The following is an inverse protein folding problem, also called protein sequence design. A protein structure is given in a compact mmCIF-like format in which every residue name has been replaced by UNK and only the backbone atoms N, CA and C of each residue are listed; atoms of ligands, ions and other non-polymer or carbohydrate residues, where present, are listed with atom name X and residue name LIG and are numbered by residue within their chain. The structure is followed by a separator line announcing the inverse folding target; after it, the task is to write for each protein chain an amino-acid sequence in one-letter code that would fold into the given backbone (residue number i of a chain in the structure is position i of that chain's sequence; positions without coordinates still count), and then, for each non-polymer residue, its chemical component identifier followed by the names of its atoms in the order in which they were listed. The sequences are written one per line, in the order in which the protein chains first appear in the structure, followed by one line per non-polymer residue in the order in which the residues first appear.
data_IF_722225432571
#
_entry.id   IF_722225432571
#
_cell.length_a   1.000
_cell.length_b   1.000
_cell.length_c   1.000
_cell.angle_alpha   90.00
_cell.angle_beta   90.00
_cell.angle_gamma   90.00
#
_symmetry.space_group_name_H-M   'P 1'
#
loop_
_entity.id
_entity.type
_entity.pdbx_description
1 polymer ?
#
# COMPACT_ATOMS: atom_id res chain seq x y z
N UNK A 1 -9.36 5.10 -46.18
CA UNK A 1 -8.14 4.31 -45.13
C UNK A 1 -7.44 5.49 -44.15
N UNK A 2 -7.65 6.12 -44.73
CA UNK A 2 -6.49 7.24 -43.48
C UNK A 2 -6.83 7.87 -42.10
N UNK A 3 -8.61 8.50 -42.60
CA UNK A 3 -9.21 8.76 -41.66
C UNK A 3 -9.87 7.74 -40.23
N UNK A 4 -10.16 6.50 -40.80
CA UNK A 4 -10.12 5.66 -39.33
C UNK A 4 -9.13 5.29 -38.60
N UNK A 5 -7.52 5.60 -39.26
CA UNK A 5 -6.77 5.56 -38.37
C UNK A 5 -6.26 6.56 -37.67
N UNK A 6 -6.89 7.81 -38.13
CA UNK A 6 -6.62 8.98 -37.11
C UNK A 6 -7.58 8.61 -35.94
N UNK A 7 -8.56 8.17 -35.98
CA UNK A 7 -9.86 8.53 -35.09
C UNK A 7 -9.40 7.36 -34.16
N UNK A 8 -9.06 5.99 -34.55
CA UNK A 8 -8.16 5.09 -33.91
C UNK A 8 -6.83 5.66 -32.47
N UNK A 9 -5.99 6.36 -33.82
CA UNK A 9 -4.82 6.78 -32.64
C UNK A 9 -5.67 7.85 -31.86
N UNK A 10 -6.42 8.74 -31.67
CA UNK A 10 -6.87 9.71 -31.17
C UNK A 10 -7.81 9.32 -29.86
N UNK A 11 -8.25 7.85 -29.70
CA UNK A 11 -9.08 6.86 -29.01
C UNK A 11 -8.04 6.18 -28.34
N UNK A 12 -7.09 5.80 -29.08
CA UNK A 12 -6.10 4.71 -28.45
C UNK A 12 -4.95 6.44 -27.55
N UNK A 13 -4.72 7.56 -27.81
CA UNK A 13 -4.29 8.70 -27.12
C UNK A 13 -4.96 8.68 -25.45
N UNK A 14 -6.41 8.81 -25.86
CA UNK A 14 -7.34 9.45 -24.87
C UNK A 14 -7.73 7.98 -23.83
N UNK A 15 -7.38 7.29 -24.30
CA UNK A 15 -7.33 6.14 -23.45
C UNK A 15 -6.09 5.41 -22.60
N UNK A 16 -5.09 6.46 -22.82
CA UNK A 16 -3.67 5.94 -22.06
C UNK A 16 -3.06 7.40 -21.52
N UNK A 17 -4.36 8.00 -20.96
CA UNK A 17 -4.12 9.16 -20.22
C UNK A 17 -5.22 8.72 -18.96
N UNK A 18 -5.02 7.70 -18.44
CA UNK A 18 -5.28 7.29 -17.02
C UNK A 18 -4.02 8.03 -16.54
N UNK A 19 -3.61 8.91 -16.73
CA UNK A 19 -2.89 9.77 -15.75
C UNK A 19 -3.55 10.06 -14.61
N UNK A 20 -3.11 9.99 -13.09
CA UNK A 20 -3.46 10.40 -11.92
C UNK A 20 -3.63 11.70 -11.92
N UNK A 21 -5.09 12.35 -12.41
CA UNK A 21 -5.07 14.09 -12.81
C UNK A 21 -4.64 14.22 -11.19
N UNK A 22 -3.27 15.77 -11.28
CA UNK A 22 -3.10 16.10 -10.42
C UNK A 22 -4.03 17.08 -10.20
N UNK A 23 -4.34 16.91 -8.64
CA UNK A 23 -5.42 18.08 -8.08
C UNK A 23 -4.48 19.16 -7.42
N UNK A 24 -4.13 20.34 -8.04
CA UNK A 24 -3.41 21.53 -8.13
C UNK A 24 -4.77 22.89 -7.64
N UNK A 25 -4.01 23.84 -6.77
CA UNK A 25 -4.51 25.01 -6.42
C UNK A 25 -3.98 26.36 -6.73
N UNK A 26 -4.35 26.91 -6.94
CA UNK A 26 -4.20 28.54 -6.81
C UNK A 26 -4.04 29.22 -5.66
N UNK A 27 -3.31 30.17 -5.48
CA UNK A 27 -3.09 31.48 -4.74
C UNK A 27 -4.40 32.16 -4.22
N UNK A 28 -5.35 32.52 -5.50
CA UNK A 28 -6.45 33.03 -5.44
C UNK A 28 -8.04 32.00 -5.16
N UNK A 29 -7.46 30.67 -5.02
CA UNK A 29 -8.21 29.83 -3.82
C UNK A 29 -8.27 29.97 -3.02
N UNK A 30 -7.76 30.48 -2.29
CA UNK A 30 -6.86 31.16 -0.84
C UNK A 30 -7.60 32.36 -0.50
N UNK A 31 -8.37 32.99 -1.06
CA UNK A 31 -8.38 34.85 -0.97
C UNK A 31 -9.65 35.01 0.01
N UNK A 32 -10.45 33.99 -0.48
CA UNK A 32 -12.02 34.15 0.73
C UNK A 32 -12.35 33.11 1.02
N UNK A 33 -13.12 32.88 2.33
CA UNK A 33 -14.08 31.55 2.65
C UNK A 33 -14.52 31.13 1.55
N UNK A 34 -15.32 31.78 0.69
CA UNK A 34 -16.20 31.66 -0.26
C UNK A 34 -15.37 30.75 -1.90
N UNK A 35 -14.20 31.68 -2.02
CA UNK A 35 -13.29 30.55 -2.75
C UNK A 35 -12.70 29.61 -2.18
N UNK A 36 -12.23 29.66 -1.16
CA UNK A 36 -11.75 28.14 -0.05
C UNK A 36 -13.01 26.90 -0.21
N UNK A 37 -14.28 27.19 -0.25
CA UNK A 37 -15.35 26.22 -0.30
C UNK A 37 -15.65 25.95 -1.57
N UNK A 38 -15.20 26.36 -2.68
CA UNK A 38 -15.18 26.15 -4.32
C UNK A 38 -14.46 25.19 -4.02
N UNK A 39 -13.11 25.53 -3.87
CA UNK A 39 -11.50 24.63 -3.62
C UNK A 39 -12.73 23.11 -3.39
N UNK A 40 -12.88 23.40 -2.01
CA UNK A 40 -13.09 22.20 -1.30
C UNK A 40 -14.10 20.67 -1.85
N UNK A 41 -14.83 22.28 -2.62
CA UNK A 41 -16.52 20.75 -3.59
C UNK A 41 -15.46 20.30 -4.65
N UNK A 42 -14.29 21.39 -5.23
CA UNK A 42 -14.01 20.90 -6.30
C UNK A 42 -12.68 19.64 -5.98
N UNK A 43 -12.21 19.47 -4.66
CA UNK A 43 -11.06 18.49 -4.04
C UNK A 43 -12.08 17.13 -3.78
N UNK A 44 -12.98 17.52 -3.16
CA UNK A 44 -14.42 16.42 -2.65
C UNK A 44 -14.65 15.94 -4.52
N UNK A 45 -15.02 16.18 -5.47
CA UNK A 45 -15.62 15.84 -6.65
C UNK A 45 -13.82 14.83 -7.13
N UNK A 46 -13.06 15.46 -7.29
CA UNK A 46 -11.91 15.15 -7.79
C UNK A 46 -11.37 13.63 -7.45
N UNK A 47 -11.11 13.38 -5.72
CA UNK A 47 -11.30 12.73 -4.77
C UNK A 47 -12.50 11.88 -4.64
N UNK A 48 -13.77 11.66 -4.89
CA UNK A 48 -15.23 11.23 -5.04
C UNK A 48 -15.34 10.96 -3.29
N UNK A 49 -14.83 11.82 -2.31
CA UNK A 49 -15.14 12.17 -1.16
C UNK A 49 -16.23 12.47 -0.77
N UNK A 50 -17.09 11.48 -0.59
CA UNK A 50 -19.05 11.61 0.23
C UNK A 50 -18.56 12.16 1.41
N UNK A 51 -19.63 12.93 1.76
CA UNK A 51 -19.98 13.46 3.55
C UNK A 51 -21.37 13.61 3.46
N UNK A 52 -22.23 13.69 3.89
CA UNK A 52 -23.54 14.88 4.83
C UNK A 52 -23.38 16.45 4.40
N UNK A 53 -24.36 16.91 4.36
CA UNK A 53 -24.39 18.12 4.63
C UNK A 53 -23.49 18.80 6.20
N UNK A 54 -24.07 18.05 7.48
CA UNK A 54 -23.45 18.31 8.70
C UNK A 54 -21.98 17.97 8.47
N UNK A 55 -21.62 16.50 8.37
CA UNK A 55 -20.02 16.46 8.08
C UNK A 55 -19.48 17.01 7.23
N UNK A 56 -20.00 17.83 5.92
CA UNK A 56 -19.28 18.90 5.21
C UNK A 56 -18.62 19.95 6.09
N UNK A 57 -19.80 20.39 7.10
CA UNK A 57 -18.92 22.19 7.55
C UNK A 57 -18.11 21.48 8.49
N UNK A 58 -18.06 20.84 9.32
CA UNK A 58 -16.95 20.33 10.06
C UNK A 58 -15.95 19.92 9.32
N UNK A 59 -15.77 19.08 8.15
CA UNK A 59 -14.56 18.40 7.35
C UNK A 59 -14.25 19.79 6.63
N UNK A 60 -14.66 21.14 6.47
CA UNK A 60 -14.32 21.75 5.97
C UNK A 60 -13.53 23.01 6.73
N UNK A 61 -13.65 22.73 7.97
CA UNK A 61 -12.78 23.59 8.88
C UNK A 61 -11.23 22.59 9.10
N UNK A 62 -11.13 21.43 8.91
CA UNK A 62 -10.03 20.57 8.86
C UNK A 62 -9.27 20.70 7.30
N UNK A 63 -10.07 20.49 6.25
CA UNK A 63 -9.75 20.88 5.14
C UNK A 63 -8.66 22.31 5.05
N UNK A 64 -9.49 23.42 5.33
CA UNK A 64 -8.53 24.81 5.48
C UNK A 64 -7.50 24.35 6.21
N UNK A 65 -7.71 23.99 7.29
CA UNK A 65 -6.13 24.02 7.85
C UNK A 65 -4.92 23.40 7.07
N UNK A 66 -5.62 21.99 6.41
CA UNK A 66 -4.48 21.41 5.68
C UNK A 66 -3.93 21.96 4.67
N UNK A 67 -5.11 22.99 3.78
CA UNK A 67 -4.90 23.28 2.72
C UNK A 67 -3.93 24.70 2.53
N UNK A 68 -4.28 25.22 4.03
CA UNK A 68 -3.12 26.22 4.34
C UNK A 68 -1.85 25.27 5.09
N UNK A 69 -1.74 24.46 5.33
CA UNK A 69 -0.58 23.40 5.93
C UNK A 69 0.28 23.53 4.62
N UNK A 70 -0.82 22.82 3.69
CA UNK A 70 0.50 22.57 1.98
C UNK A 70 0.91 23.41 1.86
N UNK A 71 0.03 24.70 1.56
CA UNK A 71 0.66 25.95 0.94
C UNK A 71 2.20 26.54 2.08
N UNK A 72 1.72 26.92 2.83
CA UNK A 72 3.00 27.47 3.80
C UNK A 72 3.94 26.40 3.61
N UNK A 73 3.85 25.27 3.97
CA UNK A 73 5.21 23.92 3.42
C UNK A 73 5.80 23.85 1.89
N UNK A 74 4.89 24.34 1.05
CA UNK A 74 5.54 24.30 0.01
C UNK A 74 6.28 25.68 -0.28
N UNK A 75 6.24 26.90 0.56
CA UNK A 75 6.44 28.06 0.45
C UNK A 75 8.28 28.40 1.13
N UNK A 76 8.11 26.87 1.57
CA UNK A 76 9.46 26.84 2.76
C UNK A 76 10.58 25.83 1.47
N UNK A 77 11.96 26.26 1.52
CA UNK A 77 13.13 25.20 0.87
C UNK A 77 13.39 24.53 1.41
N UNK A 78 12.63 23.23 0.96
CA UNK A 78 12.46 21.80 1.67
C UNK A 78 12.91 20.90 0.85
N UNK A 79 13.68 19.75 0.63
CA UNK A 79 13.51 18.88 -0.57
C UNK A 79 12.09 18.01 -0.47
N UNK A 80 11.01 18.04 -0.24
CA UNK A 80 10.08 17.50 -0.23
C UNK A 80 8.93 18.73 -0.35
N UNK A 81 7.84 18.41 -1.17
CA UNK A 81 6.44 19.60 -1.70
C UNK A 81 5.40 18.50 -1.19
N UNK A 82 4.39 19.34 -0.16
CA UNK A 82 2.99 18.58 -0.74
C UNK A 82 2.00 18.60 -1.02
N UNK A 83 1.27 18.13 -1.63
CA UNK A 83 -0.04 17.94 -2.27
C UNK A 83 -1.56 17.95 -1.60
N UNK A 84 -2.84 18.40 -2.19
CA UNK A 84 -3.58 17.91 -1.70
C UNK A 84 -4.26 16.58 -2.32
N UNK A 85 -3.73 15.30 -1.62
CA UNK A 85 -4.38 14.13 -1.76
C UNK A 85 -5.72 13.98 -0.99
N UNK A 86 -6.36 12.13 -1.10
CA UNK A 86 -7.53 12.20 -0.90
C UNK A 86 -7.95 12.33 1.07
N UNK A 87 -6.64 12.81 2.10
CA UNK A 87 -6.65 12.63 3.14
C UNK A 87 -6.99 13.94 3.62
N UNK A 88 -6.85 15.29 2.79
CA UNK A 88 -7.15 16.21 3.05
C UNK A 88 -8.05 17.19 4.15
N UNK A 89 -9.58 16.24 4.07
CA UNK A 89 -10.32 16.38 5.34
C UNK A 89 -10.03 15.62 6.87
N UNK A 90 -9.40 15.12 6.28
CA UNK A 90 -8.79 14.37 7.73
C UNK A 90 -7.83 15.53 8.56
N UNK A 91 -7.92 14.85 9.99
CA UNK A 91 -6.89 15.74 10.99
C UNK A 91 -5.93 14.62 10.81
N UNK A 92 -4.72 14.82 11.55
CA UNK A 92 -3.40 13.97 11.36
C UNK A 92 -4.03 13.15 12.73
N UNK A 93 -4.58 13.33 13.52
CA UNK A 93 -5.09 12.34 14.44
C UNK A 93 -6.21 10.98 13.90
N UNK A 94 -6.95 11.85 13.07
CA UNK A 94 -7.73 10.57 12.55
C UNK A 94 -7.40 9.68 11.53
N UNK A 95 -6.25 10.52 10.52
CA UNK A 95 -5.36 10.38 9.37
C UNK A 95 -4.77 8.75 10.44
N UNK A 96 -3.76 9.22 11.23
CA UNK A 96 -2.74 8.11 11.79
C UNK A 96 -3.79 7.02 13.03
N UNK A 97 -4.99 6.68 13.42
CA UNK A 97 -5.83 6.07 13.66
C UNK A 97 -6.52 5.56 12.58
N UNK A 98 -6.41 5.61 11.51
CA UNK A 98 -7.28 4.99 10.61
C UNK A 98 -5.91 4.36 9.57
N UNK A 99 -5.35 4.80 9.06
CA UNK A 99 -4.17 4.48 7.98
C UNK A 99 -2.98 4.28 8.57
N UNK A 100 -2.10 4.17 9.73
CA UNK A 100 -0.96 4.00 10.36
C UNK A 100 -0.94 3.70 11.53
N UNK A 101 -1.62 3.08 12.47
CA UNK A 101 -2.23 2.36 13.11
C UNK A 101 -1.86 0.41 13.58
N UNK A 102 -0.97 -0.02 12.23
CA UNK A 102 -0.88 -1.31 12.47
C UNK A 102 -0.01 -1.79 13.86
N UNK A 103 0.26 -0.65 14.73
CA UNK A 103 0.80 -1.19 16.18
C UNK A 103 2.03 -2.07 16.37
N UNK A 104 3.04 -1.93 15.25
CA UNK A 104 3.78 -2.49 15.42
C UNK A 104 5.08 -2.84 16.09
N UNK A 105 4.99 -1.58 16.90
CA UNK A 105 5.67 -1.39 18.01
C UNK A 105 5.78 -1.87 19.06
N UNK A 106 3.90 -1.91 19.16
CA UNK A 106 3.37 -2.48 20.31
C UNK A 106 3.60 -4.26 20.37
N UNK A 107 3.29 -4.69 19.37
CA UNK A 107 3.36 -6.17 18.81
C UNK A 107 4.81 -6.53 19.43
N UNK A 108 5.58 -5.74 19.18
CA UNK A 108 7.34 -5.82 18.66
C UNK A 108 7.77 -5.73 20.74
N UNK A 109 7.18 -4.60 21.18
CA UNK A 109 7.44 -4.92 22.37
C UNK A 109 6.76 -6.22 23.55
N UNK A 110 5.55 -6.65 23.07
CA UNK A 110 4.95 -7.56 23.77
C UNK A 110 5.72 -9.07 23.54
N UNK A 111 6.22 -9.48 21.90
CA UNK A 111 7.01 -10.31 21.68
C UNK A 111 8.38 -10.63 22.14
N UNK A 112 8.64 -9.38 22.37
CA UNK A 112 10.26 -9.23 23.09
C UNK A 112 11.23 -9.51 21.83
N UNK A 113 12.31 -9.04 22.28
CA UNK A 113 13.39 -9.22 20.90
C UNK A 113 13.57 -10.87 20.48
N UNK A 114 13.20 -10.72 19.21
CA UNK A 114 13.54 -11.66 18.40
C UNK A 114 15.29 -12.10 18.48
N UNK A 115 15.47 -13.13 18.95
CA UNK A 115 16.67 -13.51 19.11
C UNK A 115 16.83 -14.99 17.88
N UNK A 116 17.12 -14.04 16.88
CA UNK A 116 17.61 -14.31 15.95
C UNK A 116 19.49 -15.07 15.82
N UNK A 117 19.50 -15.99 16.10
CA UNK A 117 21.04 -16.16 16.57
C UNK A 117 21.77 -16.95 15.50
N UNK A 118 21.10 -16.14 14.05
CA UNK A 118 22.46 -16.79 12.45
C UNK A 118 23.21 -15.00 12.26
N UNK A 119 24.33 -15.50 11.61
CA UNK A 119 24.78 -14.32 11.27
C UNK A 119 23.78 -13.66 9.84
N UNK A 120 23.58 -12.32 9.91
CA UNK A 120 23.00 -11.88 8.60
C UNK A 120 23.51 -12.45 7.36
N UNK A 121 22.46 -12.82 6.66
CA UNK A 121 22.87 -13.67 5.09
C UNK A 121 23.66 -12.44 4.12
N UNK A 122 23.37 -11.43 4.18
CA UNK A 122 24.32 -9.98 3.40
C UNK A 122 25.03 -9.68 4.15
N UNK A 123 25.38 -9.70 5.34
CA UNK A 123 27.09 -9.30 6.16
C UNK A 123 28.01 -8.71 5.13
N UNK A 124 28.22 -9.55 4.95
CA UNK A 124 29.86 -9.81 3.71
C UNK A 124 29.41 -9.66 2.00
N UNK A 125 28.25 -8.94 1.84
CA UNK A 125 28.26 -9.11 -0.25
C UNK A 125 28.85 -7.58 -0.43
N UNK A 126 29.50 -7.97 -1.00
CA UNK A 126 30.61 -6.87 -2.05
C UNK A 126 29.71 -6.51 -3.22
N UNK A 127 29.90 -5.65 -3.94
CA UNK A 127 29.94 -5.01 -4.81
C UNK A 127 28.13 -4.77 -5.34
N UNK A 128 27.64 -4.34 -4.20
CA UNK A 128 26.60 -3.58 -4.11
C UNK A 128 26.15 -2.09 -5.15
N UNK A 129 25.29 -2.24 -5.83
CA UNK A 129 24.87 -1.15 -6.99
C UNK A 129 24.63 0.32 -5.96
N UNK A 130 25.30 1.50 -6.17
CA UNK A 130 25.01 2.93 -5.58
C UNK A 130 23.32 3.26 -5.86
N UNK A 131 22.88 2.60 -6.75
CA UNK A 131 21.50 2.95 -6.75
C UNK A 131 20.71 1.39 -6.77
N UNK A 132 19.32 1.26 -6.20
CA UNK A 132 18.63 0.53 -7.22
C UNK A 132 16.92 0.24 -7.05
N UNK A 133 16.32 0.28 -7.75
CA UNK A 133 15.08 0.32 -8.20
C UNK A 133 14.46 -1.29 -8.51
N UNK A 134 13.91 -1.81 -7.60
CA UNK A 134 13.02 -2.61 -7.94
C UNK A 134 11.82 -2.94 -8.71
N UNK A 135 11.52 -2.07 -9.24
CA UNK A 135 10.47 -1.28 -10.13
C UNK A 135 10.94 -1.54 -11.30
N UNK A 136 12.27 -1.01 -12.11
CA UNK A 136 12.62 -1.20 -12.53
C UNK A 136 12.93 -2.19 -13.77
N UNK A 137 13.33 -3.42 -13.05
CA UNK A 137 13.30 -5.14 -12.93
C UNK A 137 12.35 -5.66 -13.12
N UNK A 138 11.12 -5.26 -12.52
CA UNK A 138 9.78 -5.83 -12.75
C UNK A 138 9.42 -6.71 -11.29
N UNK A 139 10.17 -6.38 -10.34
CA UNK A 139 9.91 -7.14 -9.13
C UNK A 139 9.18 -6.40 -8.06
N UNK A 140 7.90 -5.35 -8.37
CA UNK A 140 7.12 -4.61 -7.28
C UNK A 140 5.93 -4.96 -8.50
N UNK A 141 4.89 -5.15 -8.03
CA UNK A 141 2.99 -4.94 -8.59
C UNK A 141 2.53 -3.70 -7.99
N UNK A 142 1.62 -3.42 -8.74
CA UNK A 142 0.89 -2.08 -9.13
C UNK A 142 0.38 -1.71 -7.24
N UNK A 143 0.89 -0.45 -6.81
CA UNK A 143 0.15 0.11 -5.58
C UNK A 143 -0.96 -0.05 -5.42
N UNK A 144 -1.15 -0.66 -4.10
CA UNK A 144 -2.49 -1.38 -3.27
C UNK A 144 -2.71 -0.57 -2.37
N UNK A 145 -4.46 -0.75 -1.86
CA UNK A 145 -4.61 0.58 -0.78
C UNK A 145 -5.32 -0.77 0.32
N UNK A 146 -4.90 -0.22 1.30
CA UNK A 146 -4.76 -0.97 2.91
C UNK A 146 -6.36 -0.83 3.22
N UNK A 147 -6.74 0.31 2.97
CA UNK A 147 -8.26 1.08 3.07
C UNK A 147 -8.05 1.50 4.94
N UNK A 148 -9.58 1.21 5.52
CA UNK A 148 -9.14 1.70 6.92
C UNK A 148 -8.64 0.34 8.07
N UNK A 149 -7.97 -0.63 7.18
CA UNK A 149 -7.68 -1.68 8.26
C UNK A 149 -5.99 -1.48 8.35
N UNK A 150 -5.70 -1.85 9.83
CA UNK A 150 -4.58 -1.72 10.62
C UNK A 150 -3.45 -3.01 9.93
N UNK A 151 -4.16 -3.06 8.16
CA UNK A 151 -2.95 -4.63 7.71
C UNK A 151 -1.77 -3.87 7.02
N UNK A 152 -1.22 -3.12 7.08
CA UNK A 152 -0.04 -2.94 6.96
C UNK A 152 0.59 -3.72 6.78
N UNK A 153 1.43 -4.32 7.75
CA UNK A 153 2.29 -5.73 8.59
C UNK A 153 1.86 -6.35 7.34
N UNK A 154 0.22 -7.09 7.12
CA UNK A 154 0.29 -7.89 5.70
C UNK A 154 0.97 -7.32 4.15
N UNK A 155 0.49 -6.14 3.93
CA UNK A 155 1.12 -5.77 2.82
C UNK A 155 2.35 -5.28 2.75
N UNK A 156 3.15 -5.48 3.97
CA UNK A 156 5.04 -5.29 3.71
C UNK A 156 5.46 -6.24 3.36
N UNK A 157 4.85 -7.60 4.40
CA UNK A 157 5.22 -8.67 4.30
C UNK A 157 5.30 -8.99 2.44
N UNK A 158 3.65 -9.14 1.80
CA UNK A 158 3.17 -9.36 0.86
C UNK A 158 4.17 -8.86 -0.13
N UNK A 159 4.19 -7.37 -0.36
CA UNK A 159 5.23 -6.91 -1.03
C UNK A 159 6.64 -7.16 -1.56
N UNK A 160 7.47 -7.89 -0.05
CA UNK A 160 8.92 -8.68 0.08
C UNK A 160 8.51 -10.22 -0.81
N UNK A 161 7.46 -10.82 -0.22
CA UNK A 161 7.29 -12.11 -0.91
C UNK A 161 7.13 -11.99 -3.08
N UNK A 162 6.34 -11.03 -2.59
CA UNK A 162 5.96 -11.07 -4.54
C UNK A 162 7.65 -10.66 -5.12
N UNK A 163 8.34 -9.78 -4.57
CA UNK A 163 9.59 -9.12 -4.58
C UNK A 163 10.59 -10.04 -5.22
N UNK A 164 10.79 -11.03 -3.83
CA UNK A 164 11.67 -12.57 -3.99
C UNK A 164 11.26 -13.08 -5.23
N UNK A 165 9.58 -13.62 -4.77
CA UNK A 165 9.43 -14.68 -5.73
C UNK A 165 9.78 -14.28 -7.51
N UNK A 166 9.08 -12.79 -7.43
CA UNK A 166 10.12 -12.73 -9.24
C UNK A 166 11.35 -13.03 -9.15
N UNK A 167 12.29 -12.13 -8.54
CA UNK A 167 13.69 -12.86 -8.37
C UNK A 167 14.10 -13.91 -8.42
N UNK A 168 13.50 -14.98 -8.25
CA UNK A 168 13.89 -16.32 -8.17
C UNK A 168 13.15 -16.81 -9.13
N UNK A 169 12.10 -16.81 -9.65
CA UNK A 169 11.09 -17.04 -10.73
C UNK A 169 11.10 -16.44 -11.87
N UNK A 170 11.57 -15.47 -11.88
CA UNK A 170 10.91 -14.37 -12.92
C UNK A 170 9.50 -14.33 -13.51
N UNK A 171 9.00 -14.70 -12.11
CA UNK A 171 6.78 -14.26 -12.41
C UNK A 171 6.85 -13.74 -11.37
N UNK A 172 6.58 -12.24 -11.49
CA UNK A 172 5.32 -11.50 -10.51
C UNK A 172 3.79 -12.15 -10.53
N UNK A 173 3.67 -12.40 -9.46
CA UNK A 173 2.66 -12.87 -8.90
C UNK A 173 1.97 -11.88 -7.59
N UNK A 174 0.39 -11.41 -8.10
CA UNK A 174 -0.11 -10.63 -6.80
C UNK A 174 -0.90 -11.61 -5.77
N UNK A 175 0.10 -11.68 -4.62
CA UNK A 175 -0.62 -12.54 -3.59
C UNK A 175 -1.61 -11.44 -2.63
N UNK A 176 -2.09 -12.76 -1.67
CA UNK A 176 -3.54 -12.01 -1.13
C UNK A 176 -2.92 -11.43 0.72
N UNK A 177 -2.98 -10.45 0.21
CA UNK A 177 -2.57 -9.72 1.91
C UNK A 177 -3.85 -10.30 2.71
N UNK A 178 -5.66 -10.69 2.20
CA UNK A 178 -6.52 -11.03 3.14
C UNK A 178 -6.07 -12.60 3.65
N UNK A 179 -5.46 -13.06 3.02
CA UNK A 179 -5.09 -14.60 3.45
C UNK A 179 -4.32 -14.43 4.68
N UNK A 180 -3.96 -13.50 5.28
CA UNK A 180 -3.00 -13.18 6.16
C UNK A 180 -3.66 -12.40 7.40
N UNK A 181 -4.22 -11.60 6.93
CA UNK A 181 -5.43 -10.71 7.40
C UNK A 181 -6.41 -11.57 8.29
N UNK A 182 -6.91 -12.81 7.81
CA UNK A 182 -7.74 -13.89 8.25
C UNK A 182 -7.29 -15.01 8.51
N UNK A 183 -5.76 -15.66 8.74
CA UNK A 183 -5.34 -16.63 8.77
C UNK A 183 -4.15 -16.57 9.86
N UNK A 184 -3.15 -15.77 9.79
CA UNK A 184 -2.57 -15.51 10.61
C UNK A 184 -2.61 -15.33 11.99
N UNK A 185 -3.08 -15.72 12.66
CA UNK A 185 -3.84 -15.65 14.51
C UNK A 185 -3.14 -16.22 14.78
N UNK A 186 -1.91 -16.46 15.35
CA UNK A 186 -1.12 -16.96 16.35
C UNK A 186 -0.47 -15.43 17.36
N UNK A 187 0.14 -14.77 16.85
CA UNK A 187 0.36 -13.53 17.12
C UNK A 187 0.02 -12.08 16.26
N UNK A 188 0.29 -12.15 15.24
CA UNK A 188 -1.16 -11.11 14.36
C UNK A 188 -2.22 -11.11 14.82
N UNK A 189 -2.63 -9.77 14.39
CA UNK A 189 -3.79 -9.61 15.00
C UNK A 189 -5.16 -9.00 13.69
N UNK A 190 -5.14 -9.22 12.65
CA UNK A 190 -5.52 -8.93 11.41
C UNK A 190 -5.78 -7.53 11.12
N UNK A 191 -6.54 -6.95 11.20
CA UNK A 191 -6.93 -4.77 11.11
C UNK A 191 -6.72 -4.66 12.52
N UNK A 192 -6.06 -5.12 13.64
CA UNK A 192 -5.83 -4.57 14.59
C UNK A 192 -3.91 -4.54 15.00
N UNK A 193 -3.50 -4.91 13.83
CA UNK A 193 -2.00 -4.99 13.63
C UNK A 193 -1.07 -5.77 13.76
N UNK A 194 0.15 -6.21 13.87
CA UNK A 194 1.24 -7.57 13.51
C UNK A 194 2.07 -6.90 13.52
N UNK A 195 2.84 -8.05 13.04
CA UNK A 195 4.66 -8.19 12.66
C UNK A 195 4.75 -8.84 11.57
N UNK A 196 5.42 -8.72 10.48
CA UNK A 196 6.07 -8.94 9.48
C UNK A 196 6.68 -10.11 9.58
N UNK A 197 7.57 -10.39 10.20
CA UNK A 197 8.38 -11.39 10.84
C UNK A 197 7.18 -12.80 11.25
N UNK A 198 6.52 -12.59 12.23
CA UNK A 198 5.22 -13.94 12.05
C UNK A 198 4.54 -14.42 10.99
N UNK A 199 3.99 -13.17 9.92
CA UNK A 199 4.06 -13.65 8.56
C UNK A 199 4.67 -14.38 7.99
N UNK A 200 5.82 -13.83 7.86
CA UNK A 200 7.28 -14.50 6.94
C UNK A 200 7.19 -15.85 7.66
N UNK A 201 6.80 -16.36 8.91
CA UNK A 201 6.67 -17.56 9.20
C UNK A 201 5.47 -18.60 8.94
N UNK A 202 4.65 -17.52 8.87
CA UNK A 202 3.68 -18.30 8.25
C UNK A 202 3.45 -18.70 6.75
N UNK A 203 4.05 -17.83 6.62
CA UNK A 203 3.99 -18.33 4.35
C UNK A 203 4.81 -19.12 4.46
N UNK A 204 5.86 -19.37 5.39
CA UNK A 204 7.05 -20.79 4.97
C UNK A 204 6.66 -21.65 5.79
N UNK A 205 5.68 -21.75 6.65
CA UNK A 205 4.73 -23.43 7.12
C UNK A 205 3.29 -23.74 6.14
N UNK A 206 2.77 -22.25 6.18
CA UNK A 206 1.39 -22.47 4.87
C UNK A 206 1.53 -22.43 3.34
N UNK A 207 2.67 -21.95 3.21
CA UNK A 207 2.32 -21.26 1.99
C UNK A 207 1.81 -19.55 1.61
N UNK A 208 0.81 -19.11 0.70
CA UNK A 208 -0.03 -18.33 0.37
C UNK A 208 -0.56 -18.13 -1.43
N UNK A 209 -1.63 -17.80 -1.07
CA UNK A 209 -2.39 -17.68 -2.38
C UNK A 209 -2.65 -16.51 -3.16
N UNK A 210 -2.67 -16.31 -4.16
CA UNK A 210 -3.10 -15.19 -5.07
C UNK A 210 -4.08 -14.01 -4.05
N UNK A 211 -4.10 -12.58 -4.81
CA UNK A 211 -5.06 -11.79 -4.86
C UNK A 211 -6.68 -12.14 -5.08
N UNK A 212 -6.38 -12.80 -6.65
CA UNK A 212 -7.35 -13.02 -7.32
C UNK A 212 -8.05 -14.05 -6.46
N UNK A 213 -7.37 -15.09 -5.78
CA UNK A 213 -8.16 -16.56 -5.30
C UNK A 213 -8.58 -15.97 -4.30
N UNK A 214 -7.93 -15.23 -3.35
CA UNK A 214 -8.83 -14.32 -1.96
C UNK A 214 -8.28 -12.83 -1.89
N UNK A 215 -9.03 -12.04 -2.46
CA UNK A 215 -9.83 -10.68 -2.79
C UNK A 215 -9.18 -10.02 -1.31
N UNK A 216 -8.54 -8.92 -1.43
CA UNK A 216 -8.82 -8.39 -0.12
C UNK A 216 -9.83 -7.49 0.30
N UNK A 217 -10.41 -7.41 1.40
CA UNK A 217 -11.71 -7.19 1.78
C UNK A 217 -11.60 -5.89 2.64
N UNK A 218 -10.58 -5.79 3.15
CA UNK A 218 -10.07 -4.20 4.45
C UNK A 218 -11.38 -5.00 5.30
N UNK A 219 -10.91 -5.58 6.16
CA UNK A 219 -11.31 -5.85 7.39
C UNK A 219 -11.43 -7.26 8.07
N UNK A 220 -11.08 -7.73 9.17
CA UNK A 220 -11.15 -9.13 9.75
C UNK A 220 -12.00 -10.22 9.10
N UNK A 221 -12.15 -11.31 8.25
CA UNK A 221 -12.78 -12.46 7.72
C UNK A 221 -12.39 -13.37 9.00
N UNK A 222 -12.87 -14.86 8.75
CA UNK A 222 -12.54 -16.15 8.93
C UNK A 222 -11.92 -16.94 8.09
N UNK A 223 -11.09 -17.49 8.41
CA UNK A 223 -9.95 -18.23 7.42
C UNK A 223 -10.38 -18.84 6.64
N UNK A 224 -10.58 -18.85 5.45
CA UNK A 224 -10.86 -19.63 4.46
C UNK A 224 -10.03 -20.81 3.84
N UNK A 225 -10.19 -21.89 4.53
CA UNK A 225 -8.67 -23.18 4.30
C UNK A 225 -8.88 -23.63 2.69
N UNK A 226 -10.48 -23.52 2.09
CA UNK A 226 -10.83 -24.00 0.79
C UNK A 226 -9.52 -23.03 -0.13
N UNK A 227 -10.12 -21.66 -0.27
CA UNK A 227 -8.94 -20.72 -0.81
C UNK A 227 -7.66 -21.23 -0.57
N UNK A 228 -7.34 -21.43 0.77
CA UNK A 228 -6.07 -21.27 0.47
C UNK A 228 -5.63 -23.09 -0.32
N UNK A 229 -6.03 -24.14 -0.04
CA UNK A 229 -5.82 -25.22 -0.50
C UNK A 229 -6.13 -25.60 -2.18
N UNK A 230 -7.01 -24.93 -2.63
CA UNK A 230 -7.18 -24.62 -3.84
C UNK A 230 -6.27 -23.98 -5.45
N UNK A 231 -4.91 -23.42 -4.44
CA UNK A 231 -3.93 -22.90 -5.64
C UNK A 231 -2.52 -23.68 -4.93
N UNK A 232 -2.45 -24.83 -4.69
CA UNK A 232 -0.83 -25.42 -3.80
C UNK A 232 -0.06 -25.80 -5.30
N UNK A 233 -1.09 -25.91 -6.28
CA UNK A 233 0.15 -25.89 -7.34
C UNK A 233 0.27 -24.95 -8.51
N UNK A 234 0.33 -23.99 -7.57
CA UNK A 234 1.40 -22.92 -8.81
C UNK A 234 2.39 -22.31 -7.54
N UNK A 235 2.76 -22.38 -6.83
CA UNK A 235 3.55 -21.82 -5.37
C UNK A 235 4.97 -22.56 -5.03
N UNK A 236 4.88 -24.05 -5.54
CA UNK A 236 5.66 -25.28 -5.11
C UNK A 236 7.09 -24.50 -4.93
N UNK A 237 7.14 -23.54 -6.33
CA UNK A 237 8.92 -22.71 -6.41
C UNK A 237 9.14 -21.68 -4.95
N UNK A 238 8.13 -21.53 -4.18
CA UNK A 238 8.33 -20.55 -2.36
C UNK A 238 8.84 -21.69 -1.60
N UNK A 239 8.30 -22.69 -1.57
CA UNK A 239 8.53 -23.95 -0.14
C UNK A 239 10.06 -24.06 -0.67
N UNK A 240 10.49 -24.59 -1.97
CA UNK A 240 12.11 -24.79 -2.18
C UNK A 240 12.53 -23.73 -2.15
N UNK A 241 12.21 -22.68 -2.50
CA UNK A 241 13.14 -21.06 -2.04
C UNK A 241 13.34 -21.13 -0.84
N UNK A 242 12.54 -20.91 0.31
CA UNK A 242 12.95 -20.72 1.55
C UNK A 242 13.62 -22.18 2.36
N UNK A 243 13.33 -23.10 2.33
CA UNK A 243 13.94 -24.27 2.32
C UNK A 243 15.50 -24.37 1.97
N UNK A 244 15.84 -23.76 0.60
CA UNK A 244 16.87 -23.48 -0.27
C UNK A 244 17.85 -22.17 0.83
N UNK A 245 17.29 -21.30 1.65
CA UNK A 245 18.11 -20.34 2.64
C UNK A 245 18.58 -21.37 3.93
N UNK A 246 18.53 -22.68 3.65
CA UNK A 246 19.30 -23.40 5.00
C UNK A 246 20.43 -24.46 3.76
N UNK A 247 20.39 -24.17 2.57
CA UNK A 247 21.37 -25.22 2.23
C UNK A 247 22.02 -24.66 0.64
N UNK A 248 22.19 -23.25 0.24
CA UNK A 248 22.86 -22.75 -0.58
C UNK A 248 23.54 -21.65 -0.24
N UNK A 249 24.25 -21.22 0.97
CA UNK A 249 25.47 -20.98 1.51
C UNK A 249 26.36 -21.77 1.92
#
# INVERSE_FOLDING_TARGET
MEMKKLLFVSLSLALVLGIAKSFDFEENDLASEKSLWDLYERWRSHHTVTRSLDEKNNRFNVFKANVMHVHNTNKLDKPYKLKLNKFADMTNYEFRSIYADSKVNHHRMFRGMSHDNGPFMYENVEGVPSSIDWRKIGAVTGVKDQGQCGSCWAFSTIVAVEGINQIKTQKLVSLSEQELVDCDTEVNQGCNGGLMECAFEFIKQNGITTETNYPYAAKDGTCNIQKRINQQCQLMAMRMSLLTMKKHC
#
